data_IF_759546251954
#
_entry.id   IF_759546251954
#
_cell.length_a   1.000
_cell.length_b   1.000
_cell.length_c   1.000
_cell.angle_alpha   90.00
_cell.angle_beta   90.00
_cell.angle_gamma   90.00
#
_symmetry.space_group_name_H-M   'P 1'
#
loop_
_entity.id
_entity.type
_entity.pdbx_description
1 polymer ?
#
# COMPACT_ATOMS: atom_id res chain seq x y z
N UNK A 1 -6.43 0.93 20.09
CA UNK A 1 -7.30 0.29 18.93
C UNK A 1 -6.29 -0.81 18.52
N UNK A 2 -5.14 -0.54 18.67
CA UNK A 2 -4.51 -2.40 18.33
C UNK A 2 -5.40 -3.56 18.43
N UNK A 3 -6.05 -3.98 19.69
CA UNK A 3 -6.69 -4.48 19.73
C UNK A 3 -8.09 -4.67 18.62
N UNK A 4 -8.01 -4.02 18.09
CA UNK A 4 -9.86 -3.00 17.50
C UNK A 4 -9.31 -3.36 15.94
N UNK A 5 -7.68 -3.35 15.95
CA UNK A 5 -7.04 -3.39 14.16
C UNK A 5 -6.71 -5.20 13.82
N UNK A 6 -6.68 -5.35 12.57
CA UNK A 6 -6.11 -6.44 12.23
C UNK A 6 -4.88 -6.10 12.37
N UNK A 7 -3.75 -7.62 12.28
CA UNK A 7 -2.46 -7.91 12.24
C UNK A 7 -2.57 -8.87 11.18
N UNK A 8 -1.69 -8.55 9.85
CA UNK A 8 -1.49 -9.70 8.81
C UNK A 8 -1.74 -10.91 8.95
N UNK A 9 -0.98 -11.78 10.19
CA UNK A 9 -1.07 -13.26 10.05
C UNK A 9 -2.91 -13.65 10.60
N UNK A 10 -3.70 -12.36 11.48
CA UNK A 10 -4.55 -12.60 12.11
C UNK A 10 -5.71 -12.22 11.53
N UNK A 11 -6.03 -11.72 10.46
CA UNK A 11 -6.71 -10.70 9.17
C UNK A 11 -8.13 -11.06 9.51
N UNK A 12 -9.03 -10.10 9.55
CA UNK A 12 -10.64 -10.22 9.32
C UNK A 12 -10.84 -8.90 8.67
N UNK A 13 -11.73 -9.07 7.72
CA UNK A 13 -11.80 -8.51 6.96
C UNK A 13 -12.89 -7.14 7.11
N UNK A 14 -14.41 -7.89 8.17
CA UNK A 14 -15.57 -7.18 8.84
C UNK A 14 -14.46 -6.51 10.18
N UNK A 15 -13.70 -6.90 10.99
CA UNK A 15 -12.98 -5.68 11.44
C UNK A 15 -12.41 -4.79 11.41
N UNK A 16 -11.68 -4.55 10.32
CA UNK A 16 -10.92 -4.23 9.66
C UNK A 16 -11.72 -2.69 8.58
N UNK A 17 -12.89 -3.86 8.10
CA UNK A 17 -14.17 -2.54 7.44
C UNK A 17 -14.74 -1.50 8.60
N UNK A 18 -14.99 -2.25 10.03
CA UNK A 18 -15.52 -1.34 11.08
C UNK A 18 -14.16 -0.34 11.71
N UNK A 19 -12.82 -0.74 11.39
CA UNK A 19 -12.09 0.57 12.01
C UNK A 19 -11.87 1.65 10.93
N UNK A 20 -11.93 0.73 9.04
CA UNK A 20 -12.34 1.89 8.33
C UNK A 20 -13.13 3.17 8.44
N UNK A 21 -14.25 2.38 8.88
CA UNK A 21 -15.66 3.65 9.07
C UNK A 21 -15.21 4.18 10.58
N UNK A 22 -14.78 3.65 11.87
CA UNK A 22 -14.12 4.54 12.66
C UNK A 22 -13.49 5.89 11.78
N UNK A 23 -12.33 5.02 11.32
CA UNK A 23 -11.41 6.49 10.91
C UNK A 23 -11.90 7.41 10.07
N UNK A 24 -13.27 7.23 8.84
CA UNK A 24 -13.93 7.78 8.37
C UNK A 24 -14.58 8.27 9.27
N UNK A 25 -15.13 8.50 10.16
CA UNK A 25 -15.77 9.26 11.11
C UNK A 25 -15.07 10.18 12.09
N UNK A 26 -13.80 9.82 12.67
CA UNK A 26 -12.94 10.64 13.04
C UNK A 26 -12.61 12.13 12.42
N UNK A 27 -11.82 11.55 10.76
CA UNK A 27 -11.67 12.31 10.09
C UNK A 27 -12.69 13.37 9.33
N UNK A 28 -13.70 13.07 9.33
CA UNK A 28 -14.90 13.79 8.32
C UNK A 28 -15.69 14.78 9.60
N UNK A 29 -16.26 13.75 10.67
CA UNK A 29 -16.95 14.24 11.34
C UNK A 29 -16.75 14.82 12.67
N UNK A 30 -15.80 14.38 13.19
CA UNK A 30 -15.48 14.55 14.68
C UNK A 30 -14.72 16.43 14.74
N UNK A 31 -15.54 17.08 15.27
CA UNK A 31 -14.68 18.67 15.46
C UNK A 31 -13.42 18.18 16.73
N UNK A 32 -12.16 18.68 16.65
CA UNK A 32 -11.61 19.36 17.27
C UNK A 32 -11.90 19.95 18.81
N UNK A 33 -11.80 18.88 19.79
CA UNK A 33 -12.24 19.37 21.04
C UNK A 33 -11.44 19.78 22.15
N UNK A 34 -10.71 20.79 22.42
CA UNK A 34 -10.00 21.55 23.14
C UNK A 34 -10.53 20.80 24.38
N UNK A 35 -10.48 19.15 25.08
CA UNK A 35 -10.76 19.16 26.92
C UNK A 35 -9.58 18.35 27.11
N UNK A 36 -8.92 18.45 28.26
CA UNK A 36 -7.68 18.48 28.93
C UNK A 36 -7.59 17.08 28.55
N UNK A 37 -8.50 16.27 28.88
CA UNK A 37 -7.49 14.43 28.88
C UNK A 37 -8.62 13.82 28.35
N UNK A 38 -8.63 13.45 26.85
CA UNK A 38 -8.91 12.10 26.73
C UNK A 38 -8.41 10.93 27.06
N UNK A 39 -8.59 9.64 28.02
CA UNK A 39 -7.85 8.94 28.15
C UNK A 39 -8.45 7.28 27.55
N UNK A 40 -7.06 7.04 27.25
CA UNK A 40 -7.02 6.05 25.88
C UNK A 40 -6.42 4.99 26.97
N UNK A 41 -7.14 3.91 27.64
CA UNK A 41 -6.59 2.68 28.52
C UNK A 41 -5.53 1.85 27.73
N UNK A 42 -5.21 1.94 26.76
CA UNK A 42 -3.92 1.47 25.64
C UNK A 42 -3.60 2.01 24.15
N UNK A 43 -2.34 2.60 24.55
CA UNK A 43 -2.55 3.52 23.07
C UNK A 43 -1.40 2.88 22.66
N UNK A 44 -1.52 2.81 21.34
CA UNK A 44 -0.76 2.33 20.12
C UNK A 44 -0.44 3.78 19.30
N UNK A 45 -0.01 3.43 18.50
CA UNK A 45 0.73 4.55 17.53
C UNK A 45 -0.36 5.06 16.39
N UNK A 46 -1.50 4.44 16.40
CA UNK A 46 -2.88 5.01 15.39
C UNK A 46 -3.52 5.69 16.47
N UNK A 47 -4.25 5.38 17.38
CA UNK A 47 -4.63 5.83 18.66
C UNK A 47 -3.93 6.61 19.42
N UNK A 48 -2.88 7.19 19.68
CA UNK A 48 -2.35 8.15 20.17
C UNK A 48 -1.88 9.57 18.94
N UNK A 49 -2.58 8.92 17.37
CA UNK A 49 -2.25 10.06 16.29
C UNK A 49 -3.79 10.65 16.57
N UNK A 50 -4.69 9.85 16.74
CA UNK A 50 -6.48 10.42 16.29
C UNK A 50 -6.34 11.19 17.93
N UNK A 51 -6.12 10.27 19.06
CA UNK A 51 -6.49 11.23 20.54
C UNK A 51 -5.78 12.65 20.28
N UNK A 52 -4.59 13.17 19.70
CA UNK A 52 -3.79 13.96 19.47
C UNK A 52 -4.46 14.79 18.89
N UNK A 53 -5.00 14.42 17.27
CA UNK A 53 -5.78 15.28 16.20
C UNK A 53 -7.19 15.89 17.08
N UNK A 54 -7.35 14.64 17.27
CA UNK A 54 -9.13 15.35 18.61
C UNK A 54 -8.87 15.97 19.31
N UNK A 55 -7.62 16.36 20.18
CA UNK A 55 -7.38 17.28 21.37
C UNK A 55 -6.76 18.43 20.58
N UNK A 56 -6.62 18.51 19.53
CA UNK A 56 -5.82 19.92 18.92
C UNK A 56 -4.73 20.05 19.00
N UNK A 57 -3.68 18.91 19.43
CA UNK A 57 -2.51 19.22 18.78
C UNK A 57 -2.45 18.75 17.43
N UNK A 58 -2.14 19.94 15.95
CA UNK A 58 -2.35 19.49 15.14
C UNK A 58 -0.97 19.35 14.21
N UNK A 59 0.23 19.63 14.95
CA UNK A 59 1.42 20.22 14.45
C UNK A 59 2.30 18.67 14.49
N UNK A 60 1.92 17.82 14.81
CA UNK A 60 2.07 16.39 14.38
C UNK A 60 0.99 15.75 13.04
N UNK A 61 1.69 15.46 11.55
CA UNK A 61 1.12 14.94 10.65
C UNK A 61 1.22 13.16 11.38
N UNK A 62 0.65 12.92 10.20
CA UNK A 62 0.23 11.50 10.93
C UNK A 62 1.31 10.33 10.32
N UNK A 63 2.01 10.88 9.21
CA UNK A 63 3.28 9.90 8.99
C UNK A 63 3.97 10.25 9.84
N UNK A 64 4.29 11.70 10.48
CA UNK A 64 5.45 11.77 11.41
C UNK A 64 5.36 10.97 12.56
N UNK A 65 3.72 10.59 12.63
CA UNK A 65 4.09 10.11 14.68
C UNK A 65 4.16 8.52 14.18
N UNK A 66 3.76 8.02 13.09
CA UNK A 66 3.88 6.72 12.95
C UNK A 66 5.39 6.47 12.42
N UNK A 67 5.83 7.09 11.76
CA UNK A 67 7.20 7.07 11.63
C UNK A 67 8.46 8.28 11.96
N UNK A 68 8.69 8.82 13.43
CA UNK A 68 9.48 10.07 13.24
C UNK A 68 10.91 9.99 12.83
N UNK A 69 11.78 8.96 12.85
CA UNK A 69 12.70 8.78 11.65
C UNK A 69 12.88 7.98 11.22
N UNK A 70 11.97 8.78 10.13
CA UNK A 70 12.22 8.28 8.63
C UNK A 70 12.82 8.45 7.82
N UNK A 71 13.48 8.23 7.77
CA UNK A 71 15.24 8.21 6.59
C UNK A 71 15.04 7.85 5.42
N UNK A 72 14.51 8.07 4.35
CA UNK A 72 14.48 7.71 2.81
C UNK A 72 15.62 6.78 2.25
N UNK A 73 16.62 7.12 2.90
CA UNK A 73 18.17 6.66 2.26
C UNK A 73 18.38 5.21 2.92
N UNK A 74 18.21 4.85 3.62
CA UNK A 74 17.75 3.72 4.36
C UNK A 74 16.60 2.73 3.94
N UNK A 75 16.81 2.15 2.63
CA UNK A 75 15.78 1.69 2.14
C UNK A 75 15.48 0.23 2.76
N UNK A 76 16.22 -0.46 3.54
CA UNK A 76 15.45 -2.02 4.28
C UNK A 76 15.21 -1.43 5.90
N UNK A 77 15.66 -0.03 6.08
CA UNK A 77 14.59 0.35 7.62
C UNK A 77 13.38 0.65 7.00
N UNK A 78 13.42 1.37 5.70
CA UNK A 78 12.13 1.82 5.57
C UNK A 78 10.75 0.98 5.31
N UNK A 79 11.57 -0.21 4.30
CA UNK A 79 10.71 -1.42 4.35
C UNK A 79 10.58 -1.91 5.44
N UNK A 80 10.80 -2.25 6.52
CA UNK A 80 10.57 -3.01 7.24
C UNK A 80 9.60 -2.07 8.33
N UNK A 81 9.58 -0.69 7.98
CA UNK A 81 9.13 0.12 9.24
C UNK A 81 7.43 -0.14 8.37
N UNK A 82 7.33 0.10 7.27
CA UNK A 82 6.25 -0.44 6.39
C UNK A 82 5.52 -1.53 6.57
N UNK A 83 6.00 -2.60 6.72
CA UNK A 83 5.59 -4.07 6.87
C UNK A 83 5.16 -4.11 8.07
N UNK A 84 5.11 -2.84 9.12
CA UNK A 84 4.83 -3.10 10.39
C UNK A 84 3.40 -1.92 10.66
N UNK A 85 3.19 -1.47 9.73
CA UNK A 85 2.05 0.04 9.79
C UNK A 85 1.36 -0.56 8.74
N UNK A 86 1.31 -0.78 7.14
CA UNK A 86 0.58 -0.59 6.21
C UNK A 86 -0.32 -1.87 6.35
N UNK A 87 -0.10 -3.04 7.30
CA UNK A 87 -0.55 -4.03 7.28
C UNK A 87 -2.13 -3.86 8.13
N UNK A 88 -1.59 -2.88 9.05
CA UNK A 88 -2.58 -2.43 10.00
C UNK A 88 -3.79 -1.13 9.77
N UNK A 89 -3.33 -0.42 8.65
CA UNK A 89 -3.90 0.91 8.34
C UNK A 89 -4.96 0.51 7.33
N UNK A 90 -5.97 1.46 8.03
CA UNK A 90 -7.15 1.32 6.93
C UNK A 90 -7.01 1.90 5.12
N UNK A 91 -7.86 2.12 4.13
CA UNK A 91 -7.57 3.27 2.87
C UNK A 91 -6.85 4.14 3.22
N UNK A 92 -7.50 5.15 3.89
CA UNK A 92 -7.21 6.50 4.19
C UNK A 92 -5.95 6.87 4.91
N UNK A 93 -5.66 6.08 5.77
CA UNK A 93 -4.50 6.64 6.34
C UNK A 93 -3.47 5.55 5.20
N UNK A 94 -3.51 4.29 4.52
CA UNK A 94 -2.23 3.80 3.24
C UNK A 94 -2.44 5.60 2.63
N UNK A 95 -3.45 6.16 1.49
CA UNK A 95 -3.40 7.42 1.24
C UNK A 95 -2.55 8.56 2.02
N UNK A 96 -2.64 8.67 3.65
CA UNK A 96 -1.63 9.60 4.27
C UNK A 96 -0.44 9.28 3.96
N UNK A 97 -0.15 8.36 4.56
CA UNK A 97 1.12 7.04 4.54
C UNK A 97 1.62 7.46 3.36
N UNK A 98 1.45 7.13 2.16
CA UNK A 98 1.62 7.36 1.23
C UNK A 98 2.43 8.51 0.78
N UNK A 99 1.40 10.06 0.59
CA UNK A 99 1.45 11.23 0.33
C UNK A 99 2.79 11.56 1.63
N UNK A 100 2.78 10.86 2.84
CA UNK A 100 3.93 11.30 3.66
C UNK A 100 5.26 10.87 2.93
N UNK A 101 5.06 9.75 2.33
CA UNK A 101 6.61 9.34 1.80
C UNK A 101 6.68 9.96 0.40
N UNK A 102 5.83 10.06 -0.27
CA UNK A 102 6.20 11.04 -1.59
C UNK A 102 6.99 12.72 -1.15
N UNK A 103 6.34 13.25 -0.33
CA UNK A 103 6.78 14.50 0.25
C UNK A 103 7.91 14.22 0.69
N UNK A 104 8.83 13.00 1.36
CA UNK A 104 10.15 13.33 1.23
C UNK A 104 11.16 12.39 0.42
N UNK A 105 10.46 11.44 -0.66
CA UNK A 105 11.40 10.66 -1.67
C UNK A 105 11.13 10.75 -2.60
N UNK A 106 10.06 11.53 -3.14
CA UNK A 106 9.18 11.42 -4.08
C UNK A 106 8.28 10.06 -4.77
N UNK A 107 7.62 10.32 -5.93
CA UNK A 107 6.73 9.52 -5.63
C UNK A 107 7.24 7.69 -6.27
N UNK A 108 8.59 7.86 -7.50
CA UNK A 108 9.14 6.89 -7.62
C UNK A 108 9.64 5.94 -6.62
N UNK A 109 10.54 7.00 -5.70
CA UNK A 109 10.65 5.50 -4.68
C UNK A 109 9.52 5.54 -3.86
N UNK A 110 8.61 6.12 -3.55
CA UNK A 110 7.33 5.24 -2.82
C UNK A 110 6.76 4.23 -3.45
N UNK A 111 6.60 4.01 -4.92
CA UNK A 111 6.23 2.86 -5.14
C UNK A 111 7.13 2.20 -5.25
N UNK A 112 8.41 1.93 -4.89
CA UNK A 112 9.44 0.91 -4.85
C UNK A 112 9.66 0.26 -3.83
N UNK A 113 9.24 1.11 -2.18
CA UNK A 113 9.51 0.87 -1.04
C UNK A 113 8.15 -0.10 -0.74
N UNK A 114 6.97 0.21 -1.36
CA UNK A 114 5.97 0.12 -1.15
C UNK A 114 5.50 -1.28 -1.85
N UNK A 115 5.77 -1.52 -3.14
CA UNK A 115 6.19 -2.58 -4.18
C UNK A 115 7.08 -3.51 -3.25
N UNK A 116 8.35 -3.66 -2.49
CA UNK A 116 9.28 -4.62 -1.79
C UNK A 116 8.91 -4.83 -0.81
N UNK A 117 7.96 -3.98 -0.42
CA UNK A 117 7.06 -4.34 1.27
C UNK A 117 5.77 -5.86 0.79
N UNK A 118 5.31 -4.94 -0.28
CA UNK A 118 4.14 -6.05 -0.76
C UNK A 118 4.64 -7.39 -1.65
N UNK A 119 5.94 -7.26 -2.16
CA UNK A 119 6.95 -8.15 -2.25
C UNK A 119 7.08 -9.55 -1.08
N UNK A 120 7.61 -8.87 -0.05
CA UNK A 120 8.21 -9.51 0.90
C UNK A 120 6.66 -10.49 1.58
N UNK A 121 5.83 -9.54 1.96
CA UNK A 121 4.59 -10.21 1.94
C UNK A 121 3.65 -11.42 1.41
N UNK A 122 3.97 -11.35 0.26
CA UNK A 122 3.76 -12.44 -1.08
C UNK A 122 4.59 -13.54 -0.61
N UNK A 123 5.61 -13.11 -0.82
CA UNK A 123 6.88 -14.86 -0.24
C UNK A 123 7.03 -14.97 1.21
N UNK A 124 6.52 -14.45 2.36
CA UNK A 124 5.65 -14.81 3.15
C UNK A 124 4.65 -15.89 3.31
N UNK A 125 3.29 -15.59 2.54
CA UNK A 125 2.47 -16.16 2.29
C UNK A 125 2.43 -17.44 2.06
N UNK A 126 4.10 -17.78 0.88
CA UNK A 126 4.02 -18.54 -0.06
C UNK A 126 4.84 -19.75 1.04
N UNK A 127 5.34 -19.20 1.81
CA UNK A 127 6.23 -20.01 2.76
C UNK A 127 5.47 -20.30 3.97
N UNK A 128 4.50 -20.01 4.31
CA UNK A 128 3.81 -20.54 5.90
C UNK A 128 2.62 -21.38 5.76
N UNK A 129 2.46 -22.21 6.64
CA UNK A 129 1.79 -23.67 6.44
C UNK A 129 0.24 -23.28 6.70
N UNK A 130 -0.47 -24.15 5.79
CA UNK A 130 -1.86 -24.29 5.76
C UNK A 130 -2.94 -23.86 6.79
N UNK A 131 -2.83 -23.67 8.08
CA UNK A 131 -3.74 -23.07 9.26
C UNK A 131 -3.97 -21.89 8.82
N UNK A 132 -2.91 -21.34 8.78
CA UNK A 132 -3.58 -19.29 8.81
C UNK A 132 -3.52 -19.50 7.05
N UNK A 133 -3.46 -19.87 5.93
CA UNK A 133 -3.61 -19.66 5.04
C UNK A 133 -4.43 -18.57 4.01
N UNK A 134 -5.70 -19.23 4.84
CA UNK A 134 -6.77 -18.06 4.00
C UNK A 134 -6.60 -16.58 4.73
N UNK A 135 -6.71 -16.48 6.37
CA UNK A 135 -6.14 -15.40 6.72
C UNK A 135 -5.14 -14.45 6.08
N UNK A 136 -4.58 -15.32 5.79
CA UNK A 136 -3.20 -14.18 5.12
C UNK A 136 -3.20 -13.81 3.66
N UNK A 137 -3.99 -15.31 2.97
CA UNK A 137 -4.72 -14.65 1.57
C UNK A 137 -5.26 -12.80 1.37
N UNK A 138 -6.14 -13.17 2.30
CA UNK A 138 -7.16 -12.25 2.39
C UNK A 138 -6.57 -10.34 3.11
N UNK A 139 -5.46 -11.10 3.96
CA UNK A 139 -4.48 -10.13 4.38
C UNK A 139 -3.82 -9.32 3.07
N UNK A 140 -3.44 -9.86 2.10
CA UNK A 140 -2.44 -10.14 0.98
C UNK A 140 -3.43 -9.25 0.45
N UNK A 141 -4.70 -10.05 -0.44
CA UNK A 141 -5.68 -9.00 -1.07
C UNK A 141 -5.87 -7.40 -0.59
N UNK A 142 -6.60 -7.45 0.74
CA UNK A 142 -6.48 -6.04 0.91
C UNK A 142 -5.31 -5.26 1.30
N UNK A 143 -4.19 -5.83 1.55
CA UNK A 143 -2.79 -5.15 0.86
C UNK A 143 -2.84 -4.20 -0.38
N UNK A 144 -3.02 -5.13 -0.96
CA UNK A 144 -2.43 -5.03 -2.65
C UNK A 144 -3.92 -4.21 -3.08
N UNK A 145 -4.88 -4.57 -2.73
CA UNK A 145 -5.92 -3.45 -2.98
C UNK A 145 -5.49 -2.36 -2.66
N UNK A 146 -5.26 -1.67 -1.72
CA UNK A 146 -4.75 -0.47 -0.66
C UNK A 146 -3.76 0.41 -1.93
N UNK A 147 -2.86 -0.60 -1.90
CA UNK A 147 -1.69 -0.46 -2.81
C UNK A 147 -1.94 0.26 -3.91
N UNK A 148 -2.69 -0.73 -4.95
CA UNK A 148 -3.44 -0.11 -5.87
C UNK A 148 -4.40 1.18 -5.93
N UNK A 149 -5.06 1.52 -5.12
CA UNK A 149 -5.66 2.42 -4.83
C UNK A 149 -4.99 3.62 -4.62
N UNK A 150 -3.90 3.91 -3.94
CA UNK A 150 -2.69 4.38 -3.56
C UNK A 150 -2.09 5.10 -4.88
N UNK A 151 -1.43 4.47 -6.02
CA UNK A 151 -1.08 4.44 -7.10
C UNK A 151 -1.55 5.01 -7.71
N UNK A 152 -2.94 4.45 -7.71
CA UNK A 152 -4.12 5.91 -8.89
C UNK A 152 -4.49 6.62 -8.23
N UNK A 153 -4.76 6.87 -6.71
CA UNK A 153 -4.81 8.23 -6.27
C UNK A 153 -4.24 9.24 -6.27
N UNK A 154 -2.53 8.93 -5.70
CA UNK A 154 -1.60 9.71 -4.97
C UNK A 154 -0.83 9.70 -6.13
N UNK A 155 -0.21 8.69 -7.10
CA UNK A 155 1.18 8.62 -7.87
C UNK A 155 0.98 9.19 -8.85
N UNK A 156 -0.50 8.10 -9.55
CA UNK A 156 -0.04 8.15 -11.23
C UNK A 156 -1.38 9.62 -11.46
N UNK A 157 -1.97 10.61 -10.42
CA UNK A 157 -2.64 11.35 -10.67
C UNK A 157 -1.57 12.76 -11.21
N UNK A 158 -1.76 13.25 -12.63
CA UNK A 158 -0.73 13.98 -12.88
C UNK A 158 0.64 14.04 -12.77
N UNK A 159 1.16 12.92 -13.04
CA UNK A 159 2.27 12.61 -12.85
C UNK A 159 2.74 12.52 -14.19
N UNK A 160 4.36 12.83 -14.34
CA UNK A 160 4.80 12.93 -15.41
C UNK A 160 5.44 11.37 -16.14
N UNK A 161 5.85 11.55 -17.28
CA UNK A 161 6.09 9.67 -17.94
C UNK A 161 7.29 9.30 -17.22
N UNK A 162 7.53 9.83 -16.77
CA UNK A 162 9.51 9.25 -16.12
C UNK A 162 8.68 8.47 -14.73
N UNK A 163 7.97 9.06 -14.00
CA UNK A 163 7.35 8.50 -12.59
C UNK A 163 6.33 7.37 -13.22
N UNK A 164 5.34 7.03 -14.40
CA UNK A 164 4.56 6.83 -14.36
C UNK A 164 5.59 4.99 -15.22
N UNK A 165 6.52 5.68 -15.91
CA UNK A 165 7.90 4.49 -16.40
C UNK A 165 8.44 3.62 -15.01
N UNK A 166 8.48 4.10 -13.91
CA UNK A 166 8.71 3.98 -12.97
C UNK A 166 7.51 3.01 -12.24
N UNK A 167 6.50 3.60 -12.22
CA UNK A 167 5.12 2.57 -11.75
C UNK A 167 4.96 1.29 -12.08
N UNK A 168 4.93 1.47 -13.39
CA UNK A 168 4.61 0.38 -14.58
C UNK A 168 5.82 -0.58 -14.04
N UNK A 169 7.09 -0.32 -14.00
CA UNK A 169 8.01 -1.13 -13.98
C UNK A 169 8.24 -2.18 -12.34
N UNK A 170 7.92 -1.42 -11.10
CA UNK A 170 7.44 -1.54 -10.11
C UNK A 170 6.38 -2.69 -10.09
N UNK A 171 4.92 -2.14 -10.72
CA UNK A 171 3.88 -3.03 -10.67
C UNK A 171 4.07 -4.30 -11.38
N UNK A 172 5.12 -4.08 -12.44
CA UNK A 172 4.89 -5.29 -13.17
C UNK A 172 6.24 -6.25 -12.24
N UNK A 173 6.93 -6.08 -11.68
CA UNK A 173 7.90 -6.48 -10.93
C UNK A 173 6.96 -7.45 -9.79
N UNK A 174 6.04 -6.24 -9.23
CA UNK A 174 5.10 -7.09 -8.27
C UNK A 174 4.10 -8.36 -8.92
N UNK A 175 3.58 -8.07 -9.73
CA UNK A 175 3.19 -9.16 -10.78
C UNK A 175 3.97 -10.61 -10.49
N UNK A 176 5.05 -10.37 -10.89
CA UNK A 176 5.89 -11.40 -11.10
C UNK A 176 5.72 -12.33 -9.83
N UNK A 177 5.23 -11.77 -8.42
CA UNK A 177 5.56 -12.14 -7.38
C UNK A 177 4.41 -12.42 -6.47
N UNK A 178 3.35 -12.01 -7.51
CA UNK A 178 1.59 -12.34 -6.66
C UNK A 178 1.88 -14.10 -6.51
N UNK A 179 0.81 -14.70 -5.66
CA UNK A 179 0.76 -15.79 -5.54
C UNK A 179 -0.44 -16.15 -6.62
N UNK A 180 -0.82 -17.65 -7.08
CA UNK A 180 -1.97 -17.84 -8.13
C UNK A 180 -3.11 -16.98 -7.67
N UNK A 181 -3.79 -17.49 -5.94
CA UNK A 181 -5.06 -17.64 -5.22
C UNK A 181 -5.10 -16.33 -5.62
N UNK A 182 -4.77 -15.01 -5.66
CA UNK A 182 -4.84 -13.64 -5.91
C UNK A 182 -4.21 -13.30 -6.71
N UNK A 183 -3.67 -14.03 -7.65
CA UNK A 183 -2.92 -13.04 -8.99
C UNK A 183 -4.30 -12.98 -10.02
N UNK A 184 -5.71 -13.60 -9.75
CA UNK A 184 -6.56 -13.53 -11.14
C UNK A 184 -6.91 -12.12 -10.94
N UNK A 185 -7.61 -11.86 -9.58
CA UNK A 185 -8.28 -10.48 -9.45
C UNK A 185 -7.54 -9.26 -9.15
N UNK A 186 -6.33 -9.54 -8.68
CA UNK A 186 -5.82 -8.43 -8.34
C UNK A 186 -4.62 -7.67 -8.93
N UNK A 187 -4.29 -8.95 -9.68
CA UNK A 187 -3.34 -8.72 -10.74
C UNK A 187 -3.94 -8.21 -12.10
N UNK A 188 -5.16 -8.55 -12.43
CA UNK A 188 -5.59 -7.82 -13.34
C UNK A 188 -5.85 -6.64 -12.76
N UNK A 189 -6.32 -6.48 -11.76
CA UNK A 189 -6.63 -4.85 -11.38
C UNK A 189 -5.59 -4.24 -11.24
N UNK A 190 -4.47 -4.52 -10.73
CA UNK A 190 -3.11 -3.82 -10.69
C UNK A 190 -2.62 -3.66 -12.24
N UNK A 191 -2.56 -4.39 -12.91
CA UNK A 191 -2.63 -3.92 -14.66
C UNK A 191 -3.49 -3.31 -15.19
N UNK A 192 -4.68 -3.06 -14.86
CA UNK A 192 -5.15 -1.92 -15.34
C UNK A 192 -5.47 -0.58 -15.15
N UNK A 193 -4.57 -0.58 -13.61
CA UNK A 193 -4.27 1.28 -13.80
C UNK A 193 -3.32 1.56 -14.29
N UNK A 194 -2.30 0.92 -14.61
CA UNK A 194 -1.00 1.18 -15.36
C UNK A 194 -1.08 2.29 -17.35
N UNK A 195 -0.72 3.32 -17.06
CA UNK A 195 -1.25 3.78 -17.97
C UNK A 195 -0.34 3.42 -19.57
N UNK A 196 -1.14 3.45 -20.65
CA UNK A 196 -0.34 3.30 -21.88
C UNK A 196 0.71 3.94 -22.65
N UNK A 197 0.57 5.39 -22.07
CA UNK A 197 1.66 6.24 -22.53
C UNK A 197 2.65 5.94 -22.15
N UNK A 198 2.81 5.56 -21.34
CA UNK A 198 4.33 4.90 -20.41
C UNK A 198 4.68 3.39 -20.92
N UNK A 199 3.91 2.31 -20.98
CA UNK A 199 3.99 0.72 -21.24
C UNK A 199 4.63 1.14 -22.41
N UNK A 200 3.83 1.97 -23.48
CA UNK A 200 4.04 1.97 -24.81
C UNK A 200 5.83 2.61 -25.16
N UNK A 201 6.20 3.59 -24.07
CA UNK A 201 7.46 4.27 -24.04
C UNK A 201 8.33 2.76 -23.65
N UNK A 202 8.39 1.71 -23.31
CA UNK A 202 8.99 0.79 -22.65
C UNK A 202 8.50 -0.64 -23.45
N UNK A 203 8.54 -0.33 -24.90
CA UNK A 203 8.14 -1.56 -26.09
C UNK A 203 9.41 -2.11 -26.27
N UNK A 204 10.67 -1.41 -26.21
CA UNK A 204 11.80 -1.34 -27.11
C UNK A 204 12.90 -2.07 -25.81
N UNK A 205 12.21 -1.98 -24.75
CA UNK A 205 13.41 -2.48 -23.48
C UNK A 205 13.29 -3.32 -22.82
N UNK A 206 14.21 -4.20 -23.33
CA UNK A 206 14.68 -5.55 -23.16
C UNK A 206 14.70 -6.06 -21.56
N UNK A 207 14.85 -5.07 -20.60
CA UNK A 207 14.96 -5.59 -19.10
C UNK A 207 13.25 -5.68 -18.37
N UNK A 208 12.76 -4.61 -18.86
CA UNK A 208 10.95 -4.43 -19.29
C UNK A 208 10.39 -5.79 -19.51
N UNK A 209 10.65 -6.18 -20.57
CA UNK A 209 10.42 -7.11 -21.49
C UNK A 209 10.97 -8.69 -21.02
N UNK A 210 12.41 -8.30 -19.96
CA UNK A 210 12.56 -9.52 -19.33
C UNK A 210 11.36 -9.40 -18.07
N UNK A 211 11.55 -8.28 -17.64
CA UNK A 211 9.91 -8.99 -16.28
C UNK A 211 8.54 -9.14 -16.85
N UNK A 212 8.13 -9.19 -17.86
CA UNK A 212 6.70 -9.23 -18.08
C UNK A 212 6.60 -10.91 -18.86
N UNK A 213 8.10 -11.39 -19.08
CA UNK A 213 7.54 -12.83 -19.23
C UNK A 213 7.95 -13.68 -18.24
N UNK A 214 8.13 -12.69 -16.69
CA UNK A 214 8.42 -13.53 -15.45
C UNK A 214 6.69 -13.75 -14.87
N UNK A 215 5.83 -12.63 -15.68
CA UNK A 215 4.53 -13.11 -15.04
C UNK A 215 4.27 -14.12 -15.89
N UNK A 216 3.37 -15.05 -14.87
CA UNK A 216 3.44 -16.36 -14.70
C UNK A 216 1.82 -16.41 -15.07
N UNK A 217 0.91 -15.46 -15.58
CA UNK A 217 -0.43 -15.17 -15.90
C UNK A 217 -1.32 -15.06 -17.41
N UNK A 218 -1.43 -15.73 -17.99
CA UNK A 218 -1.67 -15.45 -19.64
C UNK A 218 -3.04 -14.33 -19.69
N UNK A 219 -3.65 -13.93 -18.62
CA UNK A 219 -4.95 -12.72 -19.32
C UNK A 219 -4.47 -11.75 -18.62
N UNK A 220 -3.00 -11.46 -18.00
CA UNK A 220 -2.87 -10.54 -17.07
C UNK A 220 -1.76 -9.99 -18.29
N UNK A 221 -0.94 -10.87 -19.08
CA UNK A 221 -0.03 -10.75 -19.85
C UNK A 221 -0.50 -10.24 -21.27
N UNK A 222 -1.93 -10.61 -21.28
CA UNK A 222 -2.64 -10.18 -22.90
C UNK A 222 -2.85 -8.81 -22.76
N UNK A 223 -3.06 -8.31 -21.69
CA UNK A 223 -3.80 -7.08 -21.28
C UNK A 223 -2.42 -6.00 -21.58
N UNK A 224 -1.59 -6.26 -20.97
CA UNK A 224 -0.15 -5.42 -20.89
C UNK A 224 0.19 -5.55 -22.37
N UNK A 225 0.02 -6.25 -22.98
CA UNK A 225 0.79 -6.88 -24.17
C UNK A 225 0.23 -5.75 -24.97
N UNK A 226 -1.50 -5.96 -24.70
CA UNK A 226 -2.71 -5.01 -25.57
C UNK A 226 -2.02 -3.66 -25.45
N UNK A 227 -2.46 -2.88 -24.56
CA UNK A 227 -1.66 -1.60 -24.09
C UNK A 227 -0.16 -1.33 -24.33
N UNK A 228 0.21 -2.16 -24.51
CA UNK A 228 1.64 -1.92 -24.92
C UNK A 228 1.87 -1.60 -26.87
N UNK A 229 0.72 -2.24 -27.84
CA UNK A 229 1.01 -2.59 -29.16
C UNK A 229 -0.80 -1.32 -29.56
N UNK A 230 -1.54 -1.57 -28.96
CA UNK A 230 -2.18 -0.18 -29.30
C UNK A 230 -1.98 0.95 -28.68
#
# INVERSE_FOLDING_TARGET
>A
MTEYRCKFFTFNSLKQHIVKLIVDIILDSCIVYKEDKLILPKEDMFSSYYKNYLTGDTENFFFQTLCPTFDISKHGECVAKMLQILPLAVTREWLIITEGIINIGGAARCTELLTDMLIMLCQLVRTQNFESAESLKAALKYNIQNYGISVQQKILHDSPIETEVQVNIQVCRLLSYLPSVVKEEEGLSLANILTERSLKSLKDDKEFLCLLLLIEHTNICKVLAQKITT
#
